data_IF_570043794100
#
_entry.id   IF_570043794100
#
_cell.length_a   1.000
_cell.length_b   1.000
_cell.length_c   1.000
_cell.angle_alpha   90.00
_cell.angle_beta   90.00
_cell.angle_gamma   90.00
#
_symmetry.space_group_name_H-M   'P 1'
#
loop_
_entity.id
_entity.type
_entity.pdbx_description
1 polymer ?
#
# COMPACT_ATOMS: atom_id res chain seq x y z
N UNK A 1 -23.55 -32.57 25.03
CA UNK A 1 -23.81 -31.53 23.92
C UNK A 1 -22.76 -31.92 22.55
N UNK A 2 -23.64 -32.99 21.75
CA UNK A 2 -23.35 -33.25 19.93
C UNK A 2 -23.08 -32.16 19.62
N UNK A 3 -21.80 -31.08 19.20
CA UNK A 3 -21.54 -30.11 18.20
C UNK A 3 -21.78 -30.79 17.05
N UNK A 4 -22.23 -30.54 15.97
CA UNK A 4 -22.76 -30.81 14.81
C UNK A 4 -21.50 -30.51 14.22
N UNK A 5 -20.85 -31.64 13.31
CA UNK A 5 -19.61 -31.58 12.23
C UNK A 5 -20.14 -30.66 11.11
N UNK A 6 -21.02 -30.53 10.94
CA UNK A 6 -21.19 -29.71 9.57
C UNK A 6 -21.52 -27.83 9.75
N UNK A 7 -21.75 -28.07 11.57
CA UNK A 7 -21.69 -26.77 12.05
C UNK A 7 -20.31 -26.45 12.55
N UNK A 8 -19.44 -27.15 12.49
CA UNK A 8 -18.18 -26.49 12.91
C UNK A 8 -17.30 -26.02 11.71
N UNK A 9 -17.69 -26.94 10.33
CA UNK A 9 -17.38 -27.13 9.09
C UNK A 9 -17.28 -25.32 8.23
N UNK A 10 -18.59 -25.41 8.77
CA UNK A 10 -19.17 -24.30 8.67
C UNK A 10 -18.64 -22.76 8.89
N UNK A 11 -18.63 -22.43 10.83
CA UNK A 11 -17.75 -21.66 11.65
C UNK A 11 -15.98 -22.04 10.98
N UNK A 12 -15.45 -22.88 10.79
CA UNK A 12 -14.15 -22.76 10.28
C UNK A 12 -14.16 -22.05 8.80
N UNK A 13 -14.94 -22.35 7.60
CA UNK A 13 -15.03 -20.91 6.48
C UNK A 13 -15.13 -20.02 7.10
N UNK A 14 -16.77 -19.37 7.72
CA UNK A 14 -17.09 -18.38 8.33
C UNK A 14 -15.47 -17.72 8.84
N UNK A 15 -14.99 -18.50 10.16
CA UNK A 15 -13.59 -18.00 10.33
C UNK A 15 -12.23 -17.57 9.43
N UNK A 16 -11.84 -18.80 8.38
CA UNK A 16 -11.31 -18.31 7.12
C UNK A 16 -11.77 -16.91 6.40
N UNK A 17 -12.79 -16.75 5.73
CA UNK A 17 -13.39 -15.70 5.51
C UNK A 17 -13.40 -14.27 6.43
N UNK A 18 -13.23 -14.49 8.17
CA UNK A 18 -13.18 -13.00 8.38
C UNK A 18 -11.82 -13.06 9.27
N UNK A 19 -10.97 -13.96 8.78
CA UNK A 19 -9.50 -13.56 9.37
C UNK A 19 -8.68 -12.89 8.04
N UNK A 20 -9.90 -12.89 6.54
CA UNK A 20 -9.35 -12.64 5.59
C UNK A 20 -9.54 -11.11 5.31
N UNK A 21 -9.47 -10.68 6.44
CA UNK A 21 -10.07 -8.87 6.25
C UNK A 21 -8.67 -8.25 7.22
N UNK A 22 -7.57 -7.27 6.88
CA UNK A 22 -8.07 -6.68 5.39
C UNK A 22 -6.50 -6.86 4.87
N UNK A 23 -6.64 -6.19 3.62
CA UNK A 23 -5.53 -6.10 2.75
C UNK A 23 -5.18 -4.87 3.08
N UNK A 24 -4.53 -4.06 4.19
CA UNK A 24 -4.03 -2.87 4.50
C UNK A 24 -2.83 -2.96 3.75
N UNK A 25 -2.75 -3.43 2.19
CA UNK A 25 -1.98 -3.20 1.44
C UNK A 25 -1.79 -2.35 0.59
N UNK A 26 -1.97 -0.76 1.40
CA UNK A 26 -2.02 0.64 1.08
C UNK A 26 -0.45 1.06 0.51
N UNK A 27 0.66 1.41 -0.31
CA UNK A 27 1.48 2.04 0.04
C UNK A 27 1.25 3.57 0.22
N UNK A 28 2.40 4.49 0.44
CA UNK A 28 2.06 5.86 0.33
C UNK A 28 3.34 6.70 0.15
N UNK A 29 3.54 7.34 -0.58
CA UNK A 29 4.72 8.10 -0.54
C UNK A 29 4.93 9.50 0.23
N UNK A 30 5.89 9.05 0.83
CA UNK A 30 6.57 10.16 1.84
C UNK A 30 7.52 11.49 1.25
N UNK A 31 6.98 12.60 1.04
CA UNK A 31 7.42 13.27 0.64
C UNK A 31 8.80 13.86 1.90
N UNK A 32 10.05 14.01 1.30
CA UNK A 32 11.09 14.86 2.54
C UNK A 32 10.99 16.32 2.50
N UNK A 33 11.33 17.07 3.23
CA UNK A 33 10.92 18.35 3.58
C UNK A 33 12.25 19.41 3.04
N UNK A 34 11.98 19.84 2.53
CA UNK A 34 13.01 20.76 1.42
C UNK A 34 14.34 21.14 2.57
N UNK A 35 15.75 20.59 2.82
CA UNK A 35 16.86 20.63 2.88
C UNK A 35 16.92 22.09 3.46
N UNK A 36 17.37 22.73 4.89
CA UNK A 36 17.40 23.68 5.20
C UNK A 36 18.67 24.31 4.97
N UNK A 37 18.74 25.58 3.91
CA UNK A 37 20.43 26.18 3.65
C UNK A 37 20.67 27.25 5.07
N UNK A 38 21.02 26.82 5.81
CA UNK A 38 22.15 27.89 7.13
C UNK A 38 22.56 29.24 6.32
N UNK A 39 22.38 30.26 6.77
CA UNK A 39 21.97 31.22 8.16
C UNK A 39 20.21 31.07 7.96
N UNK A 40 19.66 31.32 7.54
CA UNK A 40 18.63 31.99 7.01
C UNK A 40 17.40 31.64 8.44
N UNK A 41 17.04 32.74 9.27
CA UNK A 41 16.11 32.56 10.12
C UNK A 41 14.48 31.94 9.05
N UNK A 42 14.27 30.73 9.46
CA UNK A 42 12.91 30.44 8.68
C UNK A 42 11.68 30.88 9.25
N UNK A 43 10.78 31.16 8.41
CA UNK A 43 9.49 31.64 8.06
C UNK A 43 9.34 29.54 8.64
N UNK A 44 8.30 29.93 9.87
CA UNK A 44 7.74 28.11 9.43
C UNK A 44 6.60 28.04 8.66
N UNK A 45 7.46 27.63 7.17
CA UNK A 45 6.09 26.85 6.19
C UNK A 45 5.80 25.73 6.72
N UNK A 46 3.90 25.54 7.16
CA UNK A 46 3.56 24.08 6.80
C UNK A 46 4.07 23.50 5.47
N UNK A 47 4.47 22.63 6.06
CA UNK A 47 4.97 21.61 4.97
C UNK A 47 3.87 19.92 5.28
N UNK A 48 3.48 19.97 4.08
CA UNK A 48 2.78 18.28 4.19
C UNK A 48 3.70 17.09 3.20
N UNK A 49 3.77 16.52 4.14
CA UNK A 49 4.50 14.89 3.87
C UNK A 49 3.65 14.20 2.86
N UNK A 50 2.50 14.08 2.39
CA UNK A 50 1.22 13.28 1.64
C UNK A 50 0.93 14.40 1.04
N UNK A 51 1.70 15.46 0.39
CA UNK A 51 1.06 16.03 -0.44
C UNK A 51 0.18 15.48 -1.85
N UNK A 52 0.40 13.86 -2.55
CA UNK A 52 0.30 13.08 -3.39
C UNK A 52 -1.47 12.75 -3.16
N UNK A 53 -2.53 12.89 -4.35
CA UNK A 53 -3.65 12.06 -4.34
C UNK A 53 -3.53 10.96 -4.80
N UNK A 54 -3.62 9.58 -3.99
CA UNK A 54 -4.31 8.55 -4.10
C UNK A 54 -5.82 8.75 -5.62
N UNK A 55 -5.39 8.26 -6.85
CA UNK A 55 -6.35 8.90 -7.77
C UNK A 55 -6.74 7.31 -8.11
N UNK A 56 -6.18 6.33 -7.95
CA UNK A 56 -6.70 5.06 -7.51
C UNK A 56 -5.77 3.67 -6.93
N UNK A 57 -6.43 2.96 -6.05
CA UNK A 57 -6.05 1.98 -5.53
C UNK A 57 -6.75 0.40 -5.72
N UNK A 58 -6.21 -0.37 -7.02
CA UNK A 58 -6.96 -1.68 -7.39
C UNK A 58 -6.08 -2.50 -6.45
N UNK A 59 -6.88 -3.75 -5.38
CA UNK A 59 -6.26 -4.77 -5.16
C UNK A 59 -7.03 -6.03 -5.63
N UNK A 60 -6.29 -6.49 -6.92
CA UNK A 60 -6.84 -8.31 -6.73
C UNK A 60 -6.16 -9.33 -6.20
N UNK A 61 -6.38 -10.14 -5.10
CA UNK A 61 -6.54 -11.32 -4.74
C UNK A 61 -6.98 -12.67 -5.55
N UNK A 62 -5.69 -13.78 -5.45
CA UNK A 62 -6.26 -14.72 -6.09
C UNK A 62 -5.72 -15.61 -5.12
N UNK A 63 -6.72 -16.58 -4.20
CA UNK A 63 -6.42 -17.37 -3.23
C UNK A 63 -6.21 -19.22 -4.50
N UNK A 64 -5.58 -19.61 -4.39
CA UNK A 64 -5.26 -21.26 -4.96
C UNK A 64 -4.78 -21.85 -3.54
N UNK A 65 -5.54 -23.06 -3.27
CA UNK A 65 -4.93 -23.99 -2.35
C UNK A 65 -5.49 -23.38 -0.67
N UNK A 66 -3.80 -23.14 -0.79
CA UNK A 66 -3.59 -22.61 0.47
C UNK A 66 -2.45 -21.34 0.94
N UNK A 67 -2.37 -20.63 -0.76
CA UNK A 67 -1.29 -19.62 -1.01
C UNK A 67 -2.52 -18.48 -1.78
N UNK A 68 -1.71 -17.15 -1.08
CA UNK A 68 -2.97 -16.27 -1.76
C UNK A 68 -1.76 -15.38 -2.79
N UNK A 69 -2.05 -14.92 -4.01
CA UNK A 69 -1.27 -14.18 -4.50
C UNK A 69 -1.95 -12.56 -4.74
N UNK A 70 -1.17 -11.95 -4.25
CA UNK A 70 -1.80 -10.36 -4.26
C UNK A 70 -1.52 -9.67 -5.08
N UNK A 71 -1.80 -8.68 -6.13
CA UNK A 71 -1.64 -7.72 -6.84
C UNK A 71 -2.64 -6.59 -6.65
N UNK A 72 -1.41 -5.67 -6.73
CA UNK A 72 -1.76 -4.36 -6.50
C UNK A 72 -1.37 -3.17 -7.20
N UNK A 73 -2.48 -2.28 -7.65
CA UNK A 73 -1.90 -1.62 -9.02
C UNK A 73 -2.10 -0.20 -8.02
N UNK A 74 -1.67 1.39 -8.55
CA UNK A 74 -1.80 2.21 -6.92
C UNK A 74 -1.07 3.90 -7.79
N UNK A 75 -1.95 4.46 -8.18
CA UNK A 75 -1.93 5.53 -8.94
C UNK A 75 -1.86 7.21 -8.20
N UNK A 76 -0.73 7.78 -8.37
CA UNK A 76 -0.54 9.08 -7.44
C UNK A 76 -0.83 9.73 -8.36
N UNK A 77 -1.39 11.21 -8.03
CA UNK A 77 -1.25 12.13 -8.68
C UNK A 77 -0.63 13.56 -7.99
N UNK A 78 0.63 13.94 -8.57
CA UNK A 78 1.05 15.56 -8.08
C UNK A 78 -0.11 16.13 -8.26
N UNK A 79 -0.95 17.24 -7.40
CA UNK A 79 -1.40 17.86 -7.50
C UNK A 79 -0.59 19.78 -7.83
N UNK A 80 0.28 19.48 -7.17
CA UNK A 80 1.11 20.84 -7.15
C UNK A 80 2.23 20.95 -8.47
N UNK A 81 2.52 22.13 -8.54
CA UNK A 81 2.87 22.56 -10.05
C UNK A 81 4.92 22.52 -9.62
N UNK A 82 5.33 21.66 -8.43
CA UNK A 82 6.68 21.96 -8.31
C UNK A 82 7.17 19.79 -7.98
N UNK A 83 8.18 20.24 -8.69
CA UNK A 83 8.58 18.34 -8.07
C UNK A 83 9.00 17.91 -7.42
N UNK A 84 8.08 16.76 -6.67
CA UNK A 84 8.29 16.09 -5.33
C UNK A 84 9.07 15.07 -5.97
N UNK A 85 9.75 14.92 -4.76
CA UNK A 85 10.96 13.68 -4.91
C UNK A 85 10.16 12.87 -3.43
N UNK A 86 10.09 11.60 -2.89
CA UNK A 86 9.87 10.94 -1.85
C UNK A 86 10.24 9.64 -1.90
N UNK A 87 9.92 8.77 -0.86
CA UNK A 87 10.53 7.17 -0.52
C UNK A 87 8.41 6.65 -1.07
N UNK A 88 8.38 5.30 -1.71
CA UNK A 88 7.30 4.71 -1.94
C UNK A 88 7.60 4.00 -0.87
N UNK A 89 6.77 3.73 0.35
CA UNK A 89 6.78 2.70 1.21
C UNK A 89 5.83 2.02 1.37
N UNK A 90 5.54 0.64 1.42
CA UNK A 90 4.86 -0.63 1.53
C UNK A 90 5.12 -1.50 2.50
N UNK A 91 4.13 -1.83 3.41
CA UNK A 91 4.11 -2.52 4.49
C UNK A 91 4.17 -3.82 3.69
N UNK A 92 5.08 -4.69 4.37
CA UNK A 92 4.61 -6.10 4.04
C UNK A 92 4.06 -6.80 5.18
N UNK A 93 3.05 -7.75 4.76
CA UNK A 93 2.77 -8.73 6.17
C UNK A 93 3.67 -9.75 6.30
N UNK A 94 3.50 -10.13 7.42
CA UNK A 94 4.80 -11.45 8.25
C UNK A 94 4.00 -12.82 7.37
N UNK A 95 5.41 -12.99 6.80
CA UNK A 95 5.37 -14.26 6.15
C UNK A 95 5.25 -14.53 4.68
N UNK A 96 4.76 -12.51 4.22
CA UNK A 96 4.75 -12.48 2.90
C UNK A 96 5.58 -12.26 2.18
N UNK A 97 6.04 -12.47 0.90
CA UNK A 97 7.66 -12.20 0.23
C UNK A 97 6.60 -11.09 -1.21
N UNK A 98 7.75 -10.11 -1.77
CA UNK A 98 7.36 -9.74 -2.84
C UNK A 98 8.24 -10.11 -4.12
N UNK A 99 7.34 -10.35 -5.16
CA UNK A 99 7.30 -11.08 -5.71
C UNK A 99 8.04 -10.40 -7.54
N UNK A 100 7.66 -9.14 -7.60
CA UNK A 100 7.83 -8.21 -8.76
C UNK A 100 7.48 -6.75 -8.01
N UNK A 101 8.06 -5.68 -8.06
CA UNK A 101 7.63 -4.51 -7.96
C UNK A 101 8.44 -3.71 -9.34
N UNK A 102 7.16 -2.73 -9.80
CA UNK A 102 7.75 -1.65 -11.07
C UNK A 102 6.80 -0.46 -10.78
N UNK A 103 7.50 0.66 -11.43
CA UNK A 103 6.46 1.99 -11.48
C UNK A 103 6.55 2.05 -12.96
N UNK A 104 5.25 2.98 -13.15
CA UNK A 104 4.99 3.30 -14.63
C UNK A 104 5.20 5.01 -14.26
N UNK A 105 6.24 5.84 -14.73
CA UNK A 105 6.49 7.14 -14.96
C UNK A 105 6.41 7.40 -16.43
N UNK A 106 5.56 8.65 -16.91
CA UNK A 106 5.61 8.92 -17.92
C UNK A 106 5.28 8.26 -19.18
N UNK A 107 4.26 6.74 -18.32
CA UNK A 107 3.80 5.77 -19.86
C UNK A 107 4.73 4.89 -19.33
N UNK A 108 6.22 4.90 -18.98
CA UNK A 108 7.31 4.00 -18.94
C UNK A 108 7.43 3.13 -17.72
N UNK A 109 7.18 1.86 -18.09
CA UNK A 109 7.61 0.64 -16.64
C UNK A 109 8.96 1.28 -16.69
N UNK A 110 9.44 1.09 -15.10
CA UNK A 110 10.38 1.37 -14.88
C UNK A 110 10.51 0.31 -13.13
N UNK A 111 11.49 -0.93 -13.22
CA UNK A 111 11.94 -1.77 -12.64
C UNK A 111 12.44 -0.97 -11.02
N UNK A 112 12.21 -1.24 -9.84
CA UNK A 112 13.01 -0.68 -8.92
C UNK A 112 14.17 -2.05 -8.57
#
# INVERSE_FOLDING_TARGET
MKYSHRKLRLLMVWALILTALPLLGDGFIIIEPPRPIPPRPRPVVSFDPFPLAVKQHLVTVNISDQAAVTHIDQIFVNPTPNRLEGYYIFPIPAGATISKFSMFIDGKETEA
#
